data_IF_553794221400
#
_entry.id   IF_553794221400
#
_cell.length_a   1.000
_cell.length_b   1.000
_cell.length_c   1.000
_cell.angle_alpha   90.00
_cell.angle_beta   90.00
_cell.angle_gamma   90.00
#
_symmetry.space_group_name_H-M   'P 1'
#
loop_
_entity.id
_entity.type
_entity.pdbx_description
1 polymer ?
#
# COMPACT_ATOMS: atom_id res chain seq x y z
N UNK A 1 -19.27 6.53 0.66
CA UNK A 1 -19.06 5.90 2.04
C UNK A 1 -18.59 4.64 1.35
N UNK A 2 -17.02 4.73 1.84
CA UNK A 2 -16.12 3.85 1.19
C UNK A 2 -16.52 2.90 2.21
N UNK A 3 -16.19 1.11 1.73
CA UNK A 3 -16.83 -0.01 2.11
C UNK A 3 -15.56 -0.73 1.99
N UNK A 4 -15.37 -2.04 3.14
CA UNK A 4 -14.22 -2.57 3.00
C UNK A 4 -14.63 -3.98 2.95
N UNK A 5 -14.04 -5.24 2.48
CA UNK A 5 -14.24 -6.37 2.06
C UNK A 5 -13.55 -7.20 3.53
N UNK A 6 -14.93 -7.72 4.45
CA UNK A 6 -14.72 -8.11 5.98
C UNK A 6 -14.13 -10.29 5.27
N UNK A 7 -13.12 -10.28 5.60
CA UNK A 7 -12.46 -11.30 5.38
C UNK A 7 -12.41 -12.67 6.85
N UNK A 8 -11.94 -13.82 6.63
CA UNK A 8 -11.10 -14.68 8.06
C UNK A 8 -9.79 -14.73 7.54
N UNK A 9 -9.38 -15.49 8.31
CA UNK A 9 -7.60 -15.72 8.27
C UNK A 9 -7.32 -16.28 7.01
N UNK A 10 -8.17 -17.14 5.98
CA UNK A 10 -7.60 -17.66 4.73
C UNK A 10 -8.51 -16.99 3.52
N UNK A 11 -8.65 -15.04 3.82
CA UNK A 11 -9.11 -14.70 3.06
C UNK A 11 -10.19 -14.75 2.16
N UNK A 12 -11.27 -15.74 2.67
CA UNK A 12 -12.65 -15.78 2.58
C UNK A 12 -13.58 -14.86 2.81
N UNK A 13 -14.28 -14.17 2.14
CA UNK A 13 -15.11 -13.08 2.28
C UNK A 13 -15.88 -13.62 3.15
N UNK A 14 -16.38 -12.72 4.40
CA UNK A 14 -17.08 -12.98 5.11
C UNK A 14 -18.40 -12.08 5.67
N UNK A 15 -17.99 -10.88 4.92
CA UNK A 15 -19.25 -9.82 4.94
C UNK A 15 -18.20 -8.36 4.37
N UNK A 16 -19.32 -7.46 4.58
CA UNK A 16 -18.44 -5.82 4.27
C UNK A 16 -19.10 -4.93 5.40
N UNK A 17 -18.42 -3.96 5.21
CA UNK A 17 -18.00 -2.70 6.42
C UNK A 17 -18.04 -1.65 6.07
N UNK A 18 -18.05 -0.60 6.65
CA UNK A 18 -17.65 1.07 5.99
C UNK A 18 -16.30 0.62 6.68
N UNK A 19 -15.62 1.56 6.44
CA UNK A 19 -14.01 1.58 6.17
C UNK A 19 -13.45 2.31 7.29
N UNK A 20 -13.95 3.01 8.16
CA UNK A 20 -13.88 3.93 9.47
C UNK A 20 -13.99 2.90 10.27
N UNK A 21 -14.97 2.28 10.41
CA UNK A 21 -15.83 1.74 11.33
C UNK A 21 -14.90 0.35 11.25
N UNK A 22 -15.13 -0.58 10.04
CA UNK A 22 -13.57 -1.42 10.23
C UNK A 22 -12.49 -1.18 11.07
N UNK A 23 -11.91 -0.13 10.71
CA UNK A 23 -10.75 0.43 10.98
C UNK A 23 -10.81 0.15 12.72
N UNK A 24 -11.68 1.18 12.96
CA UNK A 24 -12.04 1.64 15.00
C UNK A 24 -12.05 0.16 15.31
N UNK A 25 -12.88 -0.76 14.84
CA UNK A 25 -13.36 -1.94 16.01
C UNK A 25 -12.17 -2.97 15.40
N UNK A 26 -11.54 -2.89 14.57
CA UNK A 26 -10.06 -4.13 14.35
C UNK A 26 -10.66 -4.81 13.52
N UNK A 27 -11.66 -4.65 12.82
CA UNK A 27 -12.09 -6.04 11.90
C UNK A 27 -11.18 -6.76 10.88
N UNK A 28 -11.12 -7.50 10.86
CA UNK A 28 -10.26 -8.16 9.86
C UNK A 28 -10.40 -7.88 7.94
N UNK A 29 -9.88 -7.18 7.35
CA UNK A 29 -10.39 -6.76 6.12
C UNK A 29 -9.75 -6.58 4.87
N UNK A 30 -9.80 -6.81 3.52
CA UNK A 30 -8.89 -7.13 2.46
C UNK A 30 -8.01 -5.77 2.14
N UNK A 31 -6.93 -5.81 1.81
CA UNK A 31 -6.36 -4.67 0.89
C UNK A 31 -5.32 -5.04 0.04
N UNK A 32 -4.80 -3.95 -0.63
CA UNK A 32 -3.87 -4.29 -1.15
C UNK A 32 -2.72 -3.37 -1.43
N UNK A 33 -1.32 -3.56 -1.27
CA UNK A 33 -0.08 -2.78 -1.31
C UNK A 33 0.29 -2.82 -2.48
N UNK A 34 0.68 -1.67 -3.15
CA UNK A 34 1.80 -2.00 -5.02
C UNK A 34 3.19 -1.05 -4.73
N UNK A 35 4.09 -2.05 -4.95
CA UNK A 35 5.09 -1.47 -5.25
C UNK A 35 5.75 -1.68 -6.83
N UNK A 36 6.03 -0.27 -6.99
CA UNK A 36 6.74 -0.02 -8.38
C UNK A 36 7.99 0.32 -8.77
N UNK A 37 8.89 -0.57 -9.27
CA UNK A 37 10.16 -0.04 -9.45
C UNK A 37 10.89 0.12 -10.69
N UNK A 38 11.79 0.79 -11.25
CA UNK A 38 12.13 1.00 -12.46
C UNK A 38 13.04 0.34 -13.07
N UNK A 39 13.97 0.32 -13.69
CA UNK A 39 14.98 -0.47 -14.65
C UNK A 39 16.44 -0.73 -14.10
N UNK A 40 16.53 0.44 -12.97
CA UNK A 40 17.19 0.80 -12.16
C UNK A 40 17.35 0.28 -10.81
N UNK A 41 16.25 -0.60 -10.34
CA UNK A 41 15.66 -1.09 -9.42
C UNK A 41 15.37 -0.53 -8.11
N UNK A 42 15.02 0.78 -8.21
CA UNK A 42 14.62 2.04 -7.65
C UNK A 42 13.70 1.81 -7.36
N UNK A 43 13.13 2.01 -6.00
CA UNK A 43 11.25 1.86 -5.83
C UNK A 43 10.88 3.03 -5.51
N UNK A 44 9.50 3.38 -6.21
CA UNK A 44 9.03 4.28 -6.45
C UNK A 44 8.01 4.88 -4.95
N UNK A 45 8.10 5.58 -4.22
CA UNK A 45 7.59 6.14 -2.96
C UNK A 45 6.84 7.28 -3.37
N UNK A 46 5.79 7.12 -2.51
CA UNK A 46 4.81 7.97 -2.40
C UNK A 46 4.63 8.70 -1.02
N UNK A 47 4.51 10.39 -0.59
CA UNK A 47 4.40 10.53 0.10
C UNK A 47 2.85 11.45 0.14
N UNK A 48 2.20 10.78 1.25
CA UNK A 48 0.96 10.93 1.88
C UNK A 48 0.35 12.66 2.04
N UNK A 49 -0.44 12.89 1.23
CA UNK A 49 -1.33 14.60 1.73
C UNK A 49 -1.43 14.72 3.07
N UNK A 50 -1.15 15.83 3.29
CA UNK A 50 -1.35 16.47 4.37
C UNK A 50 -2.59 15.97 5.14
N UNK A 51 -3.36 16.28 3.97
CA UNK A 51 -5.00 16.27 4.28
C UNK A 51 -5.65 14.82 4.40
N UNK A 52 -4.55 13.36 4.87
CA UNK A 52 -5.27 12.41 4.96
C UNK A 52 -5.47 12.34 6.55
N UNK A 53 -6.42 11.38 6.69
CA UNK A 53 -6.95 11.11 8.09
C UNK A 53 -5.96 10.53 8.97
N UNK A 54 -4.91 9.45 8.29
CA UNK A 54 -3.86 9.08 9.63
C UNK A 54 -2.59 8.96 8.36
N UNK A 55 -1.53 9.36 9.21
CA UNK A 55 -0.31 9.04 8.86
C UNK A 55 0.17 10.25 7.78
N UNK A 56 -0.15 11.38 7.90
CA UNK A 56 -0.51 12.62 6.95
C UNK A 56 1.01 12.58 6.89
N UNK A 57 1.65 13.01 5.50
CA UNK A 57 2.91 13.33 5.41
C UNK A 57 3.88 12.43 4.99
N UNK A 58 3.42 11.26 5.47
CA UNK A 58 4.62 10.52 5.52
C UNK A 58 4.77 9.94 4.39
N UNK A 59 6.50 9.10 4.28
CA UNK A 59 6.11 8.47 3.24
C UNK A 59 6.46 7.05 3.06
N UNK A 60 5.51 6.63 1.60
CA UNK A 60 5.02 4.50 1.85
C UNK A 60 5.32 4.48 0.73
N UNK A 61 4.95 3.10 0.46
CA UNK A 61 4.99 2.78 -0.94
C UNK A 61 4.49 3.17 -1.69
N UNK A 62 4.74 2.55 -3.22
CA UNK A 62 3.89 3.62 -4.24
C UNK A 62 2.50 3.97 -4.17
N UNK A 63 1.74 2.49 -4.09
CA UNK A 63 0.04 3.00 -3.60
C UNK A 63 -0.60 1.81 -2.66
N UNK A 64 -1.05 2.39 -1.78
CA UNK A 64 -2.18 1.39 -0.77
C UNK A 64 -3.72 1.52 -0.89
N UNK A 65 -4.51 0.48 -0.47
CA UNK A 65 -5.94 1.02 -1.03
C UNK A 65 -6.57 -0.56 -0.57
N UNK A 66 -8.05 -0.60 -0.53
CA UNK A 66 -8.90 -1.31 0.06
C UNK A 66 -9.69 -1.62 -1.64
N UNK A 67 -10.19 -3.15 -2.23
CA UNK A 67 -10.97 -3.28 -3.09
C UNK A 67 -12.41 -3.09 -2.64
N UNK A 68 -12.88 -2.36 -3.40
CA UNK A 68 -14.71 -2.38 -3.19
C UNK A 68 -14.96 -3.48 -3.47
N UNK A 69 -16.92 -3.74 -2.95
CA UNK A 69 -16.99 -5.52 -2.67
C UNK A 69 -17.59 -5.41 -3.98
N UNK A 70 -17.22 -6.95 -4.70
CA UNK A 70 -17.69 -7.28 -6.03
C UNK A 70 -16.58 -6.76 -7.25
N UNK A 71 -15.84 -6.33 -6.94
CA UNK A 71 -14.95 -5.92 -8.10
C UNK A 71 -13.66 -6.96 -8.09
N UNK A 72 -12.92 -7.13 -9.50
CA UNK A 72 -11.52 -7.58 -9.77
C UNK A 72 -10.77 -7.28 -8.87
N UNK A 73 -9.70 -8.15 -7.57
CA UNK A 73 -8.96 -7.29 -6.83
C UNK A 73 -7.90 -6.39 -7.92
N UNK A 74 -7.50 -6.92 -9.17
CA UNK A 74 -6.58 -6.88 -9.89
C UNK A 74 -6.79 -5.43 -10.69
N UNK A 75 -7.86 -5.49 -11.32
CA UNK A 75 -8.37 -4.09 -11.76
C UNK A 75 -8.45 -3.16 -10.87
N UNK A 76 -8.49 -3.85 -9.20
CA UNK A 76 -9.22 -2.43 -8.41
C UNK A 76 -7.65 -1.83 -8.21
N UNK A 77 -6.58 -2.74 -7.98
CA UNK A 77 -5.38 -2.32 -7.90
C UNK A 77 -4.93 -1.03 -8.80
N UNK A 78 -5.29 -1.38 -10.12
CA UNK A 78 -4.67 -0.58 -11.30
C UNK A 78 -5.41 0.68 -11.42
N UNK A 79 -6.58 0.69 -10.46
CA UNK A 79 -7.69 1.47 -10.51
C UNK A 79 -6.94 2.60 -9.68
N UNK A 80 -6.37 2.06 -8.50
CA UNK A 80 -6.12 3.22 -7.33
C UNK A 80 -5.01 3.79 -7.66
N UNK A 81 -3.77 2.73 -8.46
CA UNK A 81 -2.49 3.23 -8.94
C UNK A 81 -2.34 4.50 -9.66
N UNK A 82 -3.68 4.30 -10.87
CA UNK A 82 -4.12 5.39 -11.76
C UNK A 82 -4.49 6.25 -11.13
N UNK A 83 -5.69 6.64 -9.86
CA UNK A 83 -5.69 7.41 -9.10
C UNK A 83 -4.81 8.28 -8.37
N UNK A 84 -4.28 7.33 -7.96
CA UNK A 84 -3.47 8.04 -6.67
C UNK A 84 -1.95 8.91 -7.53
N UNK A 85 -1.10 7.88 -8.38
CA UNK A 85 0.09 8.34 -8.62
C UNK A 85 0.50 8.32 -10.25
N UNK A 86 -1.18 8.54 -10.83
CA UNK A 86 -1.50 9.09 -12.20
C UNK A 86 -0.62 7.77 -13.33
N UNK A 87 -0.21 6.79 -12.70
CA UNK A 87 0.19 5.82 -13.57
C UNK A 87 -1.08 4.85 -13.73
N UNK A 88 -0.67 4.93 -15.44
CA UNK A 88 -1.77 3.85 -16.50
C UNK A 88 -1.09 2.66 -16.62
N UNK A 89 -0.01 2.78 -17.43
CA UNK A 89 0.45 1.41 -18.31
C UNK A 89 1.50 0.95 -17.18
N UNK A 90 1.38 -0.16 -16.17
CA UNK A 90 2.09 -0.57 -15.47
C UNK A 90 1.48 -2.08 -15.47
N UNK A 91 2.23 -3.04 -15.56
CA UNK A 91 1.35 -4.76 -15.51
C UNK A 91 2.19 -4.91 -13.84
N UNK A 92 1.01 -5.30 -13.12
CA UNK A 92 0.63 -5.28 -11.83
C UNK A 92 1.20 -7.07 -11.52
N UNK A 93 1.74 -7.60 -10.83
CA UNK A 93 1.53 -9.16 -10.68
C UNK A 93 1.45 -9.11 -9.25
N UNK A 94 0.67 -9.85 -8.88
CA UNK A 94 0.28 -10.18 -7.59
C UNK A 94 1.51 -11.45 -6.77
N UNK A 95 2.15 -11.10 -6.10
CA UNK A 95 3.49 -12.14 -5.48
C UNK A 95 3.26 -12.77 -4.37
N UNK A 96 2.30 -12.53 -3.72
CA UNK A 96 1.65 -12.74 -2.09
C UNK A 96 0.87 -12.35 -1.04
N UNK A 97 0.15 -12.86 -0.36
CA UNK A 97 -0.50 -12.19 0.79
C UNK A 97 -0.41 -12.56 1.93
N UNK A 98 -0.60 -12.01 2.91
CA UNK A 98 -0.04 -12.03 4.32
C UNK A 98 -1.11 -11.29 5.34
N UNK A 99 -1.33 -11.52 6.29
CA UNK A 99 -2.19 -10.48 7.40
C UNK A 99 -1.19 -10.02 8.32
N UNK A 100 -1.57 -8.97 9.02
CA UNK A 100 -0.84 -7.98 9.59
C UNK A 100 -1.74 -7.08 10.74
N UNK A 101 -1.34 -6.47 11.99
CA UNK A 101 -2.91 -6.07 12.48
C UNK A 101 -1.12 -4.93 13.46
N UNK A 102 -1.76 -3.74 13.24
CA UNK A 102 -1.03 -2.40 13.88
C UNK A 102 -1.78 -1.61 14.05
N UNK A 103 -2.06 -1.16 15.13
CA UNK A 103 -2.43 0.30 15.77
C UNK A 103 -1.95 1.64 15.15
N UNK A 104 -2.34 2.80 14.59
CA UNK A 104 -2.23 3.72 13.98
C UNK A 104 -2.94 4.93 14.46
N UNK A 105 -2.56 5.54 15.45
CA UNK A 105 -3.68 6.18 16.31
C UNK A 105 -4.94 5.57 16.91
N UNK A 106 -6.16 6.48 16.89
CA UNK A 106 -7.23 5.51 17.08
C UNK A 106 -7.78 4.63 15.75
N UNK A 107 -6.93 3.91 15.06
CA UNK A 107 -7.27 3.26 14.04
C UNK A 107 -7.01 2.09 14.08
N UNK A 108 -7.00 0.81 13.87
CA UNK A 108 -6.15 -0.57 13.89
C UNK A 108 -6.27 -1.23 12.16
N UNK A 109 -5.19 -1.17 11.57
CA UNK A 109 -4.62 -1.60 10.26
C UNK A 109 -4.94 -3.30 10.57
N UNK A 110 -5.64 -4.14 10.73
CA UNK A 110 -6.06 -5.15 10.69
C UNK A 110 -6.66 -5.54 9.03
N UNK A 111 -5.66 -5.97 7.89
CA UNK A 111 -5.32 -6.32 7.00
C UNK A 111 -4.93 -7.95 6.87
N UNK A 112 -5.65 -8.07 5.07
CA UNK A 112 -4.84 -8.96 4.61
C UNK A 112 -5.03 -8.48 3.14
N UNK A 113 -3.86 -8.51 3.27
CA UNK A 113 -3.00 -7.74 2.67
C UNK A 113 -2.02 -8.18 1.08
N UNK A 114 -3.13 -8.07 -0.17
CA UNK A 114 -2.13 -8.91 -1.27
C UNK A 114 -1.34 -7.51 -1.51
N UNK A 115 0.03 -8.39 -1.88
CA UNK A 115 1.10 -8.06 -2.42
C UNK A 115 1.05 -7.69 -3.91
N UNK A 116 1.52 -6.38 -4.78
CA UNK A 116 1.52 -6.44 -5.96
C UNK A 116 3.00 -5.85 -6.34
N UNK A 117 3.78 -6.43 -7.35
CA UNK A 117 5.11 -5.69 -7.79
C UNK A 117 4.62 -5.01 -9.29
N UNK A 118 5.06 -4.44 -9.94
CA UNK A 118 5.15 -3.36 -11.15
C UNK A 118 6.55 -2.78 -11.24
N UNK A 119 6.67 -2.25 -12.93
CA UNK A 119 7.26 -1.65 -13.18
C UNK A 119 7.07 -0.57 -14.10
N UNK A 120 7.52 0.41 -13.88
CA UNK A 120 7.15 1.98 -14.43
C UNK A 120 8.58 2.66 -14.75
N UNK A 121 8.97 3.75 -16.03
CA UNK A 121 9.54 4.42 -16.14
C UNK A 121 9.13 5.59 -16.49
N UNK A 122 9.73 6.50 -15.95
CA UNK A 122 9.14 8.07 -15.78
C UNK A 122 8.82 8.72 -14.55
N UNK A 123 8.10 9.38 -14.95
CA UNK A 123 7.75 10.47 -13.94
C UNK A 123 6.00 10.27 -13.88
N UNK A 124 5.89 9.40 -11.99
CA UNK A 124 4.58 9.61 -11.88
C UNK A 124 3.56 10.98 -12.04
N UNK A 125 2.42 10.87 -12.16
CA UNK A 125 1.54 12.54 -12.13
C UNK A 125 0.53 12.19 -10.43
N UNK A 126 1.08 12.18 -9.80
CA UNK A 126 -0.16 12.25 -8.21
C UNK A 126 -1.51 12.81 -8.45
N UNK A 127 -1.97 12.29 -7.79
CA UNK A 127 -2.97 13.26 -7.57
C UNK A 127 -3.19 14.07 -6.07
N UNK A 128 -2.74 15.63 -5.92
CA UNK A 128 -2.21 15.93 -4.88
C UNK A 128 -3.52 15.86 -3.35
N UNK A 129 -4.42 15.39 -3.47
CA UNK A 129 -5.50 15.06 -2.56
C UNK A 129 -5.12 13.86 -2.10
N UNK A 130 -4.15 13.16 -2.92
CA UNK A 130 -3.75 11.28 -2.21
C UNK A 130 -2.22 11.56 -1.75
N UNK A 131 -1.17 11.69 -2.33
CA UNK A 131 -0.37 12.55 -2.16
C UNK A 131 0.66 13.29 -2.81
N UNK A 132 1.53 14.13 -1.65
CA UNK A 132 1.78 15.74 -1.59
C UNK A 132 3.49 15.95 -2.80
N UNK A 133 4.08 14.77 -3.01
CA UNK A 133 4.96 14.17 -3.17
C UNK A 133 5.51 12.78 -3.92
N UNK A 134 6.34 12.94 -4.46
CA UNK A 134 6.88 11.24 -4.73
C UNK A 134 8.90 11.08 -5.12
N UNK A 135 9.18 9.73 -4.67
CA UNK A 135 11.12 9.70 -5.75
C UNK A 135 11.07 8.42 -5.41
N UNK A 136 12.04 8.03 -6.50
CA UNK A 136 12.40 7.06 -6.56
C UNK A 136 13.63 6.76 -5.79
N UNK A 137 13.71 5.50 -5.13
CA UNK A 137 15.00 5.54 -4.02
C UNK A 137 15.50 3.95 -4.07
N UNK A 138 16.84 4.05 -4.29
CA UNK A 138 17.53 3.13 -4.42
C UNK A 138 17.45 2.27 -2.78
N UNK A 139 17.57 1.00 -2.93
CA UNK A 139 16.72 0.23 -1.71
C UNK A 139 17.93 0.13 -0.50
N UNK A 140 19.29 -0.01 -0.79
CA UNK A 140 19.99 0.12 0.33
C UNK A 140 19.97 1.66 0.81
N UNK A 141 19.94 2.90 0.05
CA UNK A 141 19.95 4.07 0.92
C UNK A 141 17.86 3.92 1.67
N UNK A 142 17.25 3.80 0.88
CA UNK A 142 16.30 3.57 1.67
C UNK A 142 16.07 2.74 3.16
N UNK A 143 16.67 1.48 2.93
CA UNK A 143 16.85 0.65 4.35
C UNK A 143 18.02 1.29 5.28
N UNK A 144 18.56 2.13 4.58
CA UNK A 144 19.73 2.94 6.01
C UNK A 144 18.74 4.23 6.47
N UNK A 145 17.69 4.75 5.37
CA UNK A 145 16.89 6.02 5.77
C UNK A 145 16.13 5.06 6.90
N UNK A 146 15.72 4.26 6.71
CA UNK A 146 14.33 3.87 7.67
C UNK A 146 14.44 3.54 9.31
N UNK A 147 16.12 3.10 8.99
CA UNK A 147 17.21 2.47 9.99
C UNK A 147 17.05 3.53 11.05
N UNK A 148 17.57 4.74 10.14
CA UNK A 148 17.86 6.03 10.86
C UNK A 148 16.77 6.94 11.11
N UNK A 149 15.97 6.92 10.49
CA UNK A 149 14.53 7.97 10.47
C UNK A 149 13.17 7.06 10.03
N UNK A 150 13.23 6.50 11.53
CA UNK A 150 11.75 5.68 10.90
C UNK A 150 10.48 6.14 11.40
N UNK A 151 10.19 7.32 11.99
CA UNK A 151 9.35 8.31 11.70
C UNK A 151 9.33 9.04 10.22
N UNK A 152 9.84 9.27 9.89
CA UNK A 152 9.56 9.46 8.22
C UNK A 152 8.61 8.32 7.42
N UNK A 153 8.33 7.31 7.88
CA UNK A 153 7.35 6.55 7.39
C UNK A 153 6.36 5.84 7.89
N UNK A 154 5.66 5.24 6.83
CA UNK A 154 4.35 5.05 7.51
C UNK A 154 4.10 3.37 7.92
N UNK A 155 4.50 3.50 9.17
CA UNK A 155 3.97 1.78 10.23
C UNK A 155 3.90 0.23 8.89
N UNK A 156 2.89 0.47 8.38
CA UNK A 156 2.69 -0.54 7.51
C UNK A 156 3.75 -0.68 6.19
N UNK A 157 4.34 0.09 6.04
CA UNK A 157 5.28 0.35 4.62
C UNK A 157 6.47 -0.71 5.31
N UNK A 158 7.15 -0.50 6.55
CA UNK A 158 8.33 -0.77 6.98
C UNK A 158 7.95 -2.63 7.12
N UNK A 159 6.82 -3.00 7.57
CA UNK A 159 6.75 -3.78 7.30
C UNK A 159 6.24 -4.74 6.54
N UNK A 160 5.65 -4.69 5.39
CA UNK A 160 5.30 -4.94 4.43
C UNK A 160 6.93 -4.91 3.09
N UNK A 161 7.22 -3.89 3.34
CA UNK A 161 8.63 -3.81 2.45
C UNK A 161 9.87 -4.57 3.02
N UNK A 162 10.01 -5.51 4.24
CA UNK A 162 10.51 -6.48 4.91
C UNK A 162 10.42 -7.23 3.97
N UNK A 163 8.83 -7.65 4.32
CA UNK A 163 8.28 -9.09 3.20
C UNK A 163 8.77 -9.19 2.16
N UNK A 164 8.73 -8.11 1.27
CA UNK A 164 8.94 -7.88 -0.29
C UNK A 164 10.19 -8.36 -0.70
N UNK A 165 11.55 -7.80 0.26
CA UNK A 165 13.10 -7.72 0.51
C UNK A 165 12.95 -9.09 0.44
N UNK A 166 12.30 -9.96 1.12
CA UNK A 166 12.78 -11.38 1.36
C UNK A 166 11.85 -12.10 0.35
N UNK A 167 10.89 -12.24 -0.21
CA UNK A 167 10.32 -12.59 -1.33
C UNK A 167 11.76 -12.73 -2.48
N UNK A 168 11.80 -10.96 -2.92
CA UNK A 168 12.72 -11.02 -3.89
C UNK A 168 14.09 -11.77 -3.96
N UNK A 169 14.82 -12.33 -2.27
CA UNK A 169 15.65 -13.24 -2.30
C UNK A 169 15.42 -14.55 -2.43
N UNK A 170 14.09 -15.16 -2.96
CA UNK A 170 13.96 -16.39 -3.39
C UNK A 170 13.29 -16.41 -4.48
N UNK A 171 13.40 -15.84 -5.58
CA UNK A 171 13.26 -15.62 -6.84
C UNK A 171 14.81 -15.97 -7.90
#
# INVERSE_FOLDING_TARGET
MERVILVDKKDNEIGIEEKIKAHREGKLHRSFSIFVFNKKGELLLQKRAKSKYHSPGLWSNTCCSHPRPGRDLEDEAKRRLKEEMGIVECDLKEVFGFTYNLKVGDLIEHEFDHVFLGTFEGNPKPNPEEAESWKWVNLIELKKDIKENPGKYTAWFKIILDKVLKYGKHQ
#
